data_IF_391099928502
#
_entry.id   IF_391099928502
#
_cell.length_a   1.000
_cell.length_b   1.000
_cell.length_c   1.000
_cell.angle_alpha   90.00
_cell.angle_beta   90.00
_cell.angle_gamma   90.00
#
_symmetry.space_group_name_H-M   'P 1'
#
loop_
_entity.id
_entity.type
_entity.pdbx_description
1 polymer ?
#
# COMPACT_ATOMS: atom_id res chain seq x y z
N UNK A 1 -17.26 16.56 -6.23
CA UNK A 1 -16.05 17.04 -6.22
C UNK A 1 -14.99 15.94 -7.39
N UNK A 2 -13.89 16.11 -7.96
CA UNK A 2 -13.29 15.06 -8.95
C UNK A 2 -12.56 14.00 -8.41
N UNK A 3 -11.87 14.34 -7.09
CA UNK A 3 -10.23 13.87 -6.55
C UNK A 3 -10.86 13.15 -5.06
N UNK A 4 -10.19 12.51 -4.32
CA UNK A 4 -10.37 12.13 -3.27
C UNK A 4 -9.55 12.81 -2.29
N UNK A 5 -9.98 13.02 -1.17
CA UNK A 5 -9.27 13.97 -0.21
C UNK A 5 -7.70 14.03 0.50
N UNK A 6 -7.54 12.93 0.36
CA UNK A 6 -5.62 12.58 0.72
C UNK A 6 -4.66 12.90 -1.10
N UNK A 7 -5.38 13.02 -1.93
CA UNK A 7 -5.01 13.37 -3.15
C UNK A 7 -4.58 14.66 -3.08
N UNK A 8 -5.13 15.68 -2.19
CA UNK A 8 -4.66 16.96 -2.33
C UNK A 8 -4.82 17.69 -3.56
N UNK A 9 -5.94 17.04 -5.14
CA UNK A 9 -6.16 17.44 -6.18
C UNK A 9 -6.64 18.79 -6.21
N UNK A 10 -7.76 19.18 -5.14
CA UNK A 10 -8.49 20.26 -5.37
C UNK A 10 -9.50 20.44 -6.35
N UNK A 11 -9.46 21.28 -7.19
CA UNK A 11 -10.48 21.74 -8.73
C UNK A 11 -9.11 21.21 -9.65
N UNK A 12 -8.41 20.69 -9.91
CA UNK A 12 -6.93 20.53 -10.54
C UNK A 12 -7.56 19.70 -11.83
N UNK A 13 -7.63 20.09 -13.25
CA UNK A 13 -7.83 19.08 -13.94
C UNK A 13 -6.63 17.86 -13.83
N UNK A 14 -7.19 16.55 -14.34
CA UNK A 14 -6.30 15.59 -14.34
C UNK A 14 -7.13 14.41 -14.52
N UNK A 15 -6.39 13.32 -15.08
CA UNK A 15 -7.00 11.60 -15.38
C UNK A 15 -6.41 11.20 -14.10
N UNK A 16 -6.87 10.42 -13.34
CA UNK A 16 -7.06 9.08 -12.43
C UNK A 16 -6.65 7.76 -12.98
N UNK A 17 -5.55 7.29 -13.40
CA UNK A 17 -5.39 6.12 -14.18
C UNK A 17 -4.77 5.18 -13.07
N UNK A 18 -5.22 3.88 -13.21
CA UNK A 18 -5.58 2.74 -12.89
C UNK A 18 -4.81 1.45 -13.37
N UNK A 19 -3.97 0.64 -12.38
CA UNK A 19 -3.05 -0.24 -13.82
C UNK A 19 -3.35 -1.09 -12.37
N UNK A 20 -4.05 -2.77 -13.00
CA UNK A 20 -4.36 -3.62 -11.97
C UNK A 20 -4.31 -4.94 -12.80
N UNK A 21 -2.73 -5.45 -13.37
CA UNK A 21 -2.20 -6.07 -13.63
C UNK A 21 -1.04 -6.69 -13.15
N UNK A 22 -1.34 -7.77 -12.57
CA UNK A 22 -0.71 -8.55 -12.02
C UNK A 22 -0.29 -10.23 -12.13
N UNK A 23 0.66 -10.86 -12.06
CA UNK A 23 1.38 -12.10 -12.43
C UNK A 23 1.61 -13.10 -10.71
N UNK A 24 0.79 -13.83 -10.53
CA UNK A 24 1.18 -14.54 -9.09
C UNK A 24 2.60 -15.09 -9.79
N UNK A 25 3.75 -15.08 -9.08
CA UNK A 25 5.03 -15.69 -9.04
C UNK A 25 5.63 -17.05 -8.10
N UNK A 26 5.79 -17.98 -8.17
CA UNK A 26 5.83 -19.11 -7.44
C UNK A 26 6.93 -18.87 -6.42
N UNK A 27 8.14 -18.15 -6.82
CA UNK A 27 9.12 -17.58 -6.03
C UNK A 27 9.69 -16.32 -5.82
N UNK A 28 10.10 -15.78 -4.99
CA UNK A 28 11.00 -14.19 -5.28
C UNK A 28 12.40 -14.34 -5.79
N UNK A 29 12.66 -15.49 -6.23
CA UNK A 29 13.94 -15.41 -7.45
C UNK A 29 13.30 -14.76 -8.79
N UNK A 30 11.88 -14.97 -8.94
CA UNK A 30 11.11 -15.00 -9.89
C UNK A 30 11.02 -13.26 -10.44
N UNK A 31 11.40 -12.49 -9.61
CA UNK A 31 11.03 -10.78 -9.55
C UNK A 31 11.69 -10.18 -10.20
N UNK A 32 11.56 -9.03 -11.00
CA UNK A 32 12.58 -8.32 -11.43
C UNK A 32 13.81 -7.95 -11.03
N UNK A 33 15.10 -7.75 -11.08
CA UNK A 33 16.40 -7.05 -10.70
C UNK A 33 16.32 -5.65 -9.81
N UNK A 34 14.89 -5.17 -10.84
CA UNK A 34 14.96 -3.79 -10.30
C UNK A 34 14.06 -3.97 -9.23
N UNK A 35 13.19 -4.31 -9.19
CA UNK A 35 12.13 -4.70 -7.65
C UNK A 35 12.82 -5.69 -6.58
N UNK A 36 14.09 -6.42 -6.63
CA UNK A 36 14.99 -6.96 -5.87
C UNK A 36 15.63 -5.86 -5.24
N UNK A 37 16.73 -5.32 -5.91
CA UNK A 37 17.08 -3.86 -5.77
C UNK A 37 16.46 -2.57 -4.99
N UNK A 38 15.49 -2.55 -5.16
CA UNK A 38 14.77 -1.70 -4.36
C UNK A 38 14.05 -2.53 -3.05
N UNK A 39 13.72 -3.46 -2.88
CA UNK A 39 13.27 -3.91 -2.01
C UNK A 39 14.65 -4.17 -0.62
N UNK A 40 15.82 -4.53 -1.47
CA UNK A 40 17.26 -4.63 -1.14
C UNK A 40 17.52 -3.15 -0.40
N UNK A 41 17.46 -2.18 -1.00
CA UNK A 41 18.21 -0.72 -0.68
C UNK A 41 17.23 -0.14 0.36
N UNK A 42 15.96 -0.16 0.34
CA UNK A 42 14.52 1.13 0.57
C UNK A 42 13.95 0.00 1.71
N UNK A 43 13.47 -1.20 1.58
CA UNK A 43 12.63 -1.89 1.70
C UNK A 43 12.94 -3.40 2.91
N UNK A 44 13.88 -3.58 3.04
CA UNK A 44 14.50 -4.94 3.21
C UNK A 44 13.08 -5.33 4.22
N UNK A 45 12.49 -4.75 5.31
CA UNK A 45 11.21 -5.74 5.67
C UNK A 45 10.38 -6.55 4.86
N UNK A 46 10.56 -6.40 3.19
CA UNK A 46 9.25 -7.74 3.12
C UNK A 46 10.18 -8.54 2.08
N UNK A 47 11.80 -8.50 2.94
CA UNK A 47 12.32 -9.59 2.46
C UNK A 47 11.95 -11.15 3.25
N UNK A 48 11.19 -10.87 4.33
CA UNK A 48 10.27 -11.84 5.38
C UNK A 48 9.08 -11.82 5.32
N UNK A 49 8.45 -12.97 5.37
CA UNK A 49 7.08 -12.73 6.06
C UNK A 49 6.55 -11.94 7.21
N UNK A 50 5.50 -11.07 7.02
CA UNK A 50 5.27 -10.94 8.73
C UNK A 50 5.10 -11.97 9.83
N UNK A 51 5.06 -11.38 11.25
CA UNK A 51 5.21 -12.76 11.85
C UNK A 51 3.79 -12.99 12.05
N UNK A 52 3.21 -14.55 12.23
CA UNK A 52 2.21 -15.23 12.20
C UNK A 52 1.23 -15.28 13.53
N UNK A 53 2.13 -14.49 14.43
CA UNK A 53 1.79 -14.62 16.23
C UNK A 53 1.01 -12.67 16.09
N UNK A 54 0.63 -12.38 14.95
CA UNK A 54 0.10 -10.62 15.22
C UNK A 54 -1.43 -10.80 15.62
N UNK A 55 -1.36 -10.45 17.33
CA UNK A 55 -2.69 -10.68 17.67
C UNK A 55 -3.24 -9.17 17.84
N UNK A 56 -2.79 -8.11 16.81
CA UNK A 56 -3.67 -6.98 16.73
C UNK A 56 -5.07 -7.04 16.11
N UNK A 57 -5.88 -6.73 16.91
CA UNK A 57 -7.60 -6.56 15.90
C UNK A 57 -7.47 -6.19 14.63
N UNK A 58 -8.39 -6.69 13.77
CA UNK A 58 -8.71 -6.48 11.97
C UNK A 58 -8.88 -4.77 12.25
N UNK A 59 -8.29 -3.99 11.14
CA UNK A 59 -8.94 -2.51 11.16
C UNK A 59 -9.10 -2.95 10.23
N UNK A 60 -10.58 -2.13 9.91
CA UNK A 60 -10.73 -1.59 8.45
C UNK A 60 -11.01 0.25 8.50
N UNK A 61 -11.26 0.49 6.76
CA UNK A 61 -11.21 1.96 6.58
C UNK A 61 -12.02 2.87 7.17
N UNK A 62 -13.27 1.94 8.41
CA UNK A 62 -14.52 2.99 8.94
C UNK A 62 -13.58 2.92 10.69
N UNK A 63 -12.87 2.08 10.66
CA UNK A 63 -12.50 1.70 12.33
C UNK A 63 -11.19 2.77 12.31
N UNK A 64 -10.09 2.63 11.53
CA UNK A 64 -9.52 3.79 11.44
C UNK A 64 -9.70 5.60 10.97
N UNK A 65 -10.73 5.29 10.27
CA UNK A 65 -11.51 6.79 9.84
C UNK A 65 -12.13 6.88 11.27
N UNK A 66 -12.69 6.28 12.17
CA UNK A 66 -13.22 6.85 13.07
C UNK A 66 -11.88 7.37 14.54
N UNK A 67 -10.76 6.62 14.33
CA UNK A 67 -9.55 7.07 14.73
C UNK A 67 -9.28 8.40 14.92
N UNK A 68 -8.74 8.45 13.96
CA UNK A 68 -8.54 9.93 12.79
C UNK A 68 -9.86 11.24 13.26
N UNK A 69 -11.09 10.92 13.14
CA UNK A 69 -11.91 11.93 13.44
C UNK A 69 -12.03 12.34 15.71
N UNK A 70 -11.44 11.02 16.12
CA UNK A 70 -11.26 11.13 17.65
C UNK A 70 -10.15 12.18 18.29
N UNK A 71 -8.96 11.58 17.26
CA UNK A 71 -7.40 12.43 17.76
C UNK A 71 -7.63 13.85 17.23
N UNK A 72 -8.90 14.60 16.52
CA UNK A 72 -8.74 15.68 16.22
C UNK A 72 -9.87 16.35 17.47
#
# INVERSE_FOLDING_TARGET
SYWLPWMKMSGRNGIVYFHTFGKKLESYNDLPETIKKEIKENYPIYNNPPPTDDDRKNETSWTYFKKVLSNK
#
